data_IF_458767843164
#
_entry.id   IF_458767843164
#
_cell.length_a   1.000
_cell.length_b   1.000
_cell.length_c   1.000
_cell.angle_alpha   90.00
_cell.angle_beta   90.00
_cell.angle_gamma   90.00
#
_symmetry.space_group_name_H-M   'P 1'
#
loop_
_entity.id
_entity.type
_entity.pdbx_description
1 polymer ?
#
# COMPACT_ATOMS: atom_id res chain seq x y z
N UNK A 1 -3.52 -21.39 -4.69
CA UNK A 1 -5.43 -21.57 -4.80
C UNK A 1 -6.54 -21.04 -3.81
N UNK A 2 -6.74 -20.38 -3.81
CA UNK A 2 -8.36 -19.54 -3.67
C UNK A 2 -9.29 -20.85 -2.94
N UNK A 3 -9.39 -21.04 -1.35
CA UNK A 3 -11.01 -21.50 -1.07
C UNK A 3 -12.11 -21.49 -2.04
N UNK A 4 -12.75 -21.92 -2.49
CA UNK A 4 -13.99 -22.15 -3.21
C UNK A 4 -14.82 -20.92 -2.33
N UNK A 5 -14.70 -20.13 -2.68
CA UNK A 5 -15.59 -19.30 -2.31
C UNK A 5 -16.73 -18.41 -3.23
N UNK A 6 -17.89 -18.31 -2.63
CA UNK A 6 -19.34 -18.09 -3.92
C UNK A 6 -18.97 -16.48 -3.59
N UNK A 7 -18.03 -15.97 -4.75
CA UNK A 7 -18.11 -14.17 -5.12
C UNK A 7 -18.64 -14.06 -6.22
N UNK A 8 -19.75 -12.97 -6.52
CA UNK A 8 -20.11 -12.46 -7.86
C UNK A 8 -19.44 -11.89 -8.88
N UNK A 9 -19.75 -12.62 -9.80
CA UNK A 9 -19.29 -12.74 -10.82
C UNK A 9 -19.31 -11.51 -11.62
N UNK A 10 -19.91 -10.43 -11.58
CA UNK A 10 -19.46 -9.29 -11.91
C UNK A 10 -18.60 -8.61 -11.05
N UNK A 11 -18.67 -8.82 -9.99
CA UNK A 11 -17.24 -8.24 -9.08
C UNK A 11 -16.01 -8.85 -9.55
N UNK A 12 -15.56 -9.87 -9.78
CA UNK A 12 -14.54 -10.19 -10.45
C UNK A 12 -14.00 -10.22 -11.50
N UNK A 13 -15.16 -9.78 -12.40
CA UNK A 13 -14.90 -9.33 -13.76
C UNK A 13 -14.76 -7.76 -13.51
N UNK A 14 -15.26 -7.25 -12.88
CA UNK A 14 -14.88 -5.48 -12.77
C UNK A 14 -13.34 -5.66 -12.24
N UNK A 15 -13.02 -6.25 -10.90
CA UNK A 15 -11.42 -6.81 -10.13
C UNK A 15 -10.82 -6.78 -11.46
N UNK A 16 -11.19 -7.73 -11.96
CA UNK A 16 -9.88 -8.35 -13.27
C UNK A 16 -9.64 -7.36 -13.93
N UNK A 17 -10.74 -6.40 -15.02
CA UNK A 17 -10.79 -4.88 -15.68
C UNK A 17 -9.90 -4.19 -14.94
N UNK A 18 -10.33 -3.79 -14.03
CA UNK A 18 -9.20 -2.49 -13.15
C UNK A 18 -7.57 -3.18 -12.58
N UNK A 19 -7.47 -4.64 -12.36
CA UNK A 19 -6.04 -4.74 -11.84
C UNK A 19 -5.31 -5.20 -12.43
N UNK A 20 -5.51 -4.90 -13.81
CA UNK A 20 -3.82 -5.59 -14.68
C UNK A 20 -3.62 -6.41 -14.39
N UNK A 21 -4.44 -7.97 -13.62
CA UNK A 21 -4.40 -9.65 -13.70
C UNK A 21 -4.50 -10.27 -14.93
N UNK A 22 -3.91 -11.18 -15.23
CA UNK A 22 -4.34 -12.54 -16.29
C UNK A 22 -5.87 -13.20 -15.95
N UNK A 23 -5.55 -13.35 -14.40
CA UNK A 23 -6.35 -14.39 -14.27
C UNK A 23 -7.42 -13.98 -12.73
N UNK A 24 -8.46 -14.53 -12.47
CA UNK A 24 -9.55 -14.41 -11.63
C UNK A 24 -8.82 -14.78 -10.58
N UNK A 25 -8.01 -15.48 -9.89
CA UNK A 25 -7.61 -15.96 -8.89
C UNK A 25 -6.12 -14.59 -8.29
N UNK A 26 -5.47 -14.15 -9.71
CA UNK A 26 -4.57 -13.20 -9.50
C UNK A 26 -5.19 -11.82 -9.16
N UNK A 27 -6.36 -11.55 -9.72
CA UNK A 27 -7.22 -10.07 -9.38
C UNK A 27 -7.85 -10.44 -7.53
N UNK A 28 -8.23 -11.54 -7.40
CA UNK A 28 -8.43 -11.70 -6.08
C UNK A 28 -7.39 -11.81 -5.36
N UNK A 29 -6.52 -12.24 -5.22
CA UNK A 29 -4.80 -12.33 -4.61
C UNK A 29 -4.54 -10.88 -4.68
N UNK A 30 -4.42 -9.67 -5.68
CA UNK A 30 -4.28 -9.01 -5.55
C UNK A 30 -5.08 -7.62 -4.79
N UNK A 31 -6.08 -8.25 -4.99
CA UNK A 31 -7.30 -7.37 -4.12
C UNK A 31 -7.40 -7.72 -2.29
N UNK A 32 -6.75 -8.27 -2.19
CA UNK A 32 -7.09 -8.74 -1.02
C UNK A 32 -5.56 -8.43 -0.30
N UNK A 33 -4.14 -8.44 -0.98
CA UNK A 33 -3.29 -8.13 -0.38
C UNK A 33 -3.35 -6.10 -0.40
N UNK A 34 -3.88 -5.62 -1.08
CA UNK A 34 -4.57 -4.03 -1.05
C UNK A 34 -5.55 -4.02 -0.19
N UNK A 35 -6.23 -4.41 0.28
CA UNK A 35 -7.13 -4.28 1.25
C UNK A 35 -6.67 -4.83 2.54
N UNK A 36 -6.00 -5.77 2.93
CA UNK A 36 -4.68 -5.73 4.21
C UNK A 36 -3.99 -4.29 3.95
N UNK A 37 -3.42 -4.53 3.37
CA UNK A 37 -2.37 -2.92 2.91
C UNK A 37 -3.31 -1.73 3.46
N UNK A 38 -4.41 -1.77 3.08
CA UNK A 38 -4.89 -0.15 2.85
C UNK A 38 -5.57 -0.08 4.56
N UNK A 39 -5.77 -1.52 4.91
CA UNK A 39 -6.41 -1.31 6.42
C UNK A 39 -4.69 -0.91 7.32
N UNK A 40 -3.79 -1.63 7.28
CA UNK A 40 -2.82 -1.57 8.02
C UNK A 40 -2.04 0.21 7.83
N UNK A 41 -2.02 0.38 6.49
CA UNK A 41 -1.56 1.71 6.57
C UNK A 41 -2.62 2.89 7.17
N UNK A 42 -4.30 2.73 7.32
CA UNK A 42 -5.17 3.47 8.38
C UNK A 42 -4.30 3.34 9.77
N UNK A 43 -3.86 2.45 9.90
CA UNK A 43 -3.34 2.33 11.78
C UNK A 43 -2.25 3.42 11.77
N UNK A 44 -1.41 3.84 10.82
CA UNK A 44 -0.68 4.81 11.18
C UNK A 44 -1.55 6.23 11.52
N UNK A 45 -2.71 6.48 11.59
CA UNK A 45 -3.49 7.28 12.17
C UNK A 45 -3.29 7.01 13.47
N UNK A 46 -3.08 5.70 14.51
CA UNK A 46 -3.39 5.60 15.61
C UNK A 46 -2.09 5.93 16.26
N UNK A 47 -0.42 6.09 15.09
CA UNK A 47 0.34 6.49 15.74
C UNK A 47 0.75 7.59 16.02
N UNK A 48 -0.13 8.84 15.64
CA UNK A 48 -0.02 10.21 15.86
C UNK A 48 -0.04 10.75 17.49
N UNK A 49 1.12 11.03 17.53
CA UNK A 49 1.05 11.67 18.96
C UNK A 49 1.86 10.75 20.06
N UNK A 50 1.50 9.14 19.77
CA UNK A 50 2.86 8.42 20.47
C UNK A 50 4.16 8.08 20.35
N UNK A 51 4.87 9.02 18.75
CA UNK A 51 6.39 8.83 18.35
C UNK A 51 7.03 10.15 19.13
N UNK A 52 7.74 9.68 19.52
CA UNK A 52 8.75 10.36 20.28
C UNK A 52 9.57 11.03 19.21
N UNK A 53 9.56 12.15 18.79
CA UNK A 53 10.91 12.85 18.06
C UNK A 53 11.77 13.39 18.42
N UNK A 54 12.93 12.95 17.83
CA UNK A 54 14.51 13.89 18.23
C UNK A 54 14.29 15.47 18.17
N UNK A 55 14.48 15.85 18.79
CA UNK A 55 14.37 17.69 18.94
C UNK A 55 15.63 18.45 18.09
N UNK A 56 16.61 17.81 17.95
CA UNK A 56 18.34 17.77 16.88
C UNK A 56 17.63 16.84 16.03
N UNK A 57 16.37 16.52 15.63
CA UNK A 57 16.46 16.22 13.88
C UNK A 57 16.35 17.09 12.77
N UNK A 58 17.00 17.53 12.34
CA UNK A 58 16.43 18.97 10.92
C UNK A 58 16.17 17.80 9.45
N UNK A 59 14.93 17.67 9.17
CA UNK A 59 14.75 17.12 7.80
C UNK A 59 14.68 17.95 6.89
N UNK A 60 15.00 18.75 7.23
CA UNK A 60 15.12 20.05 5.71
C UNK A 60 16.98 19.87 5.52
N UNK A 61 17.66 19.44 6.56
CA UNK A 61 19.32 19.13 5.91
C UNK A 61 19.09 18.20 5.14
N UNK A 62 18.82 17.30 5.41
CA UNK A 62 18.05 15.81 4.81
C UNK A 62 17.73 16.44 3.04
N UNK A 63 16.63 16.80 3.17
CA UNK A 63 16.29 17.70 1.99
C UNK A 63 17.19 18.50 1.02
N UNK A 64 18.35 19.32 1.84
CA UNK A 64 19.17 19.85 0.86
C UNK A 64 20.37 19.18 0.40
N UNK A 65 20.44 18.00 0.98
CA UNK A 65 21.29 17.15 0.56
C UNK A 65 20.87 16.23 -0.54
N UNK A 66 20.13 16.00 -0.94
CA UNK A 66 19.19 15.54 -2.08
C UNK A 66 19.62 16.15 -3.50
N UNK A 67 19.14 17.36 -2.94
CA UNK A 67 19.24 18.61 -4.24
C UNK A 67 20.44 18.65 -4.49
N UNK A 68 21.18 18.62 -3.99
CA UNK A 68 23.00 18.72 -4.35
C UNK A 68 23.90 17.43 -4.69
N UNK A 69 23.95 15.85 -4.43
CA UNK A 69 24.11 14.83 -5.21
C UNK A 69 23.48 14.05 -6.43
N UNK A 70 23.93 14.89 -7.38
CA UNK A 70 23.46 13.39 -8.79
C UNK A 70 23.32 11.95 -8.29
N UNK A 71 22.98 11.48 -8.25
CA UNK A 71 23.05 10.08 -8.17
C UNK A 71 23.71 9.56 -9.74
N UNK A 72 24.78 8.83 -9.11
CA UNK A 72 25.66 8.50 -10.24
C UNK A 72 25.15 6.40 -10.09
#
# INVERSE_FOLDING_TARGET
MAPDLDIEPELLDRALALSGARTREEAVTLALREFIGRRRRARIVESFGTLAWDDAYDHKADRRRDVLEPLE
#
